data_IF_632646769594
#
_entry.id   IF_632646769594
#
_cell.length_a   1.000
_cell.length_b   1.000
_cell.length_c   1.000
_cell.angle_alpha   90.00
_cell.angle_beta   90.00
_cell.angle_gamma   90.00
#
_symmetry.space_group_name_H-M   'P 1'
#
loop_
_entity.id
_entity.type
_entity.pdbx_description
1 polymer ?
#
# COMPACT_ATOMS: atom_id res chain seq x y z
N UNK A 1 14.46 -14.47 23.78
CA UNK A 1 13.79 -13.81 24.68
C UNK A 1 12.07 -14.16 24.57
N UNK A 2 12.03 -14.61 25.63
CA UNK A 2 10.14 -14.77 25.52
C UNK A 2 9.56 -13.67 25.58
N UNK A 3 8.71 -13.22 24.66
CA UNK A 3 8.19 -12.35 24.52
C UNK A 3 6.36 -12.23 24.85
N UNK A 4 5.90 -11.03 25.39
CA UNK A 4 4.33 -11.25 25.73
C UNK A 4 3.48 -10.49 24.07
N UNK A 5 2.89 -11.44 23.13
CA UNK A 5 2.62 -10.36 22.14
C UNK A 5 0.51 -10.07 22.80
N UNK A 6 0.34 -9.08 22.74
CA UNK A 6 -0.65 -8.37 22.41
C UNK A 6 -1.44 -7.85 21.48
N UNK A 7 -2.45 -8.30 20.68
CA UNK A 7 -3.12 -7.60 19.68
C UNK A 7 -4.18 -6.59 20.14
N UNK A 8 -3.69 -5.35 19.09
CA UNK A 8 -4.75 -3.79 20.14
C UNK A 8 -5.64 -3.69 18.04
N UNK A 9 -6.62 -3.60 17.84
CA UNK A 9 -7.37 -3.20 16.88
C UNK A 9 -7.44 -1.15 16.71
N UNK A 10 -6.11 -0.98 15.61
CA UNK A 10 -5.88 0.60 15.35
C UNK A 10 -4.79 0.79 16.62
N UNK A 11 -3.75 0.56 16.77
CA UNK A 11 -2.92 0.54 17.08
C UNK A 11 -2.69 2.00 17.24
N UNK A 12 -2.64 2.61 16.48
CA UNK A 12 -2.13 4.33 16.11
C UNK A 12 -3.07 4.95 17.01
N UNK A 13 -4.12 4.31 17.41
CA UNK A 13 -5.23 5.02 18.49
C UNK A 13 -4.51 4.80 19.76
N UNK A 14 -4.58 3.70 19.60
CA UNK A 14 -4.28 3.32 21.74
C UNK A 14 -3.12 3.40 21.55
N UNK A 15 -1.89 3.60 21.19
CA UNK A 15 -0.72 4.00 21.33
C UNK A 15 -0.28 5.32 21.91
N UNK A 16 -1.37 6.47 21.50
CA UNK A 16 -1.26 7.83 22.11
C UNK A 16 -1.66 7.48 23.63
N UNK A 17 -2.67 6.59 24.13
CA UNK A 17 -2.90 6.79 25.35
C UNK A 17 -1.92 6.27 25.81
N UNK A 18 -1.46 4.43 25.64
CA UNK A 18 -0.34 4.09 25.98
C UNK A 18 1.06 4.29 26.54
N UNK A 19 1.41 5.67 25.28
CA UNK A 19 2.54 5.15 25.43
C UNK A 19 3.67 6.47 26.62
N UNK A 20 2.41 6.78 27.60
CA UNK A 20 3.20 7.79 28.46
C UNK A 20 3.45 6.43 29.86
N UNK A 21 2.86 5.33 29.61
CA UNK A 21 2.31 4.66 30.55
C UNK A 21 3.73 3.15 30.89
N UNK A 22 4.35 3.30 29.82
CA UNK A 22 5.37 2.07 29.05
C UNK A 22 6.51 2.94 28.63
N UNK A 23 7.76 1.95 29.27
CA UNK A 23 9.10 2.40 28.68
C UNK A 23 9.18 1.82 27.66
N UNK A 24 9.52 2.04 26.32
CA UNK A 24 9.61 1.41 25.22
C UNK A 24 10.93 1.18 24.79
N UNK A 25 11.25 0.20 24.33
CA UNK A 25 12.50 -0.14 23.68
C UNK A 25 12.75 -0.13 22.00
N UNK A 26 11.21 -0.44 21.40
CA UNK A 26 11.29 -0.27 19.71
C UNK A 26 9.56 -0.24 18.88
N UNK A 27 9.81 0.83 18.75
CA UNK A 27 8.64 1.31 18.03
C UNK A 27 8.13 1.48 16.62
N UNK A 28 8.24 0.21 15.88
CA UNK A 28 8.34 0.25 14.58
C UNK A 28 6.87 1.01 13.72
N UNK A 29 7.30 2.28 12.91
CA UNK A 29 6.06 3.24 12.88
C UNK A 29 6.24 3.26 11.22
N UNK A 30 4.81 3.55 10.38
CA UNK A 30 4.66 3.81 8.90
C UNK A 30 4.76 5.43 8.84
N UNK A 31 4.74 6.23 10.07
CA UNK A 31 4.79 7.35 10.16
C UNK A 31 4.68 7.93 11.65
N UNK A 32 5.19 8.92 12.12
CA UNK A 32 5.35 9.60 13.18
C UNK A 32 4.26 9.02 14.18
N UNK A 33 2.85 8.77 13.89
CA UNK A 33 1.65 8.84 14.60
C UNK A 33 1.27 7.35 14.73
N UNK A 34 1.83 6.48 13.63
CA UNK A 34 1.04 5.18 13.18
C UNK A 34 2.01 3.76 13.62
N UNK A 35 2.17 3.28 14.67
CA UNK A 35 2.99 2.38 14.86
C UNK A 35 2.25 1.20 14.57
N UNK A 36 2.86 0.37 13.97
CA UNK A 36 2.49 -1.13 13.66
C UNK A 36 2.93 -2.29 14.09
N UNK A 37 3.89 -1.90 15.04
CA UNK A 37 4.29 -2.67 16.24
C UNK A 37 5.18 -1.93 17.12
N UNK A 38 4.58 -1.92 18.67
CA UNK A 38 5.23 -1.15 20.25
C UNK A 38 5.88 -2.41 20.74
N UNK A 39 7.39 -2.30 21.18
CA UNK A 39 8.09 -3.13 22.12
C UNK A 39 8.20 -2.32 23.12
N UNK A 40 8.15 -2.87 24.57
CA UNK A 40 8.48 -2.51 25.74
C UNK A 40 9.71 -2.67 26.03
N UNK A 41 10.47 -2.40 27.18
CA UNK A 41 11.98 -2.87 27.65
C UNK A 41 11.41 -4.36 28.42
N UNK A 42 10.32 -4.47 28.78
CA UNK A 42 9.68 -5.38 30.00
C UNK A 42 9.26 -6.83 28.74
N UNK A 43 9.90 -6.49 27.60
CA UNK A 43 9.39 -7.78 26.56
C UNK A 43 7.48 -7.63 26.39
N UNK A 44 6.70 -6.41 26.29
CA UNK A 44 5.76 -6.99 25.94
C UNK A 44 6.04 -6.19 24.45
N UNK A 45 4.83 -7.34 23.65
CA UNK A 45 5.04 -6.70 22.07
C UNK A 45 3.52 -6.25 21.64
N UNK A 46 3.20 -5.01 21.60
CA UNK A 46 1.97 -4.53 20.82
C UNK A 46 2.09 -4.68 19.13
N UNK A 47 0.76 -5.64 18.63
CA UNK A 47 0.53 -5.59 17.24
C UNK A 47 -0.34 -5.22 16.72
N UNK A 48 -0.51 -4.80 15.16
CA UNK A 48 -1.78 -4.05 14.87
C UNK A 48 -2.65 -4.57 14.20
N UNK A 49 -4.02 -5.51 14.46
CA UNK A 49 -4.56 -5.96 13.79
C UNK A 49 -5.27 -5.36 12.79
N UNK A 50 -5.56 -4.40 12.84
CA UNK A 50 -6.31 -2.92 11.88
C UNK A 50 -5.43 -3.61 10.39
N UNK A 51 -4.10 -3.12 10.47
CA UNK A 51 -3.11 -3.28 9.66
C UNK A 51 -2.93 -4.71 9.16
N UNK A 52 -3.05 -5.81 9.92
CA UNK A 52 -2.86 -6.90 9.65
C UNK A 52 -4.36 -7.08 8.52
N UNK A 53 -5.14 -6.90 9.24
CA UNK A 53 -6.83 -7.86 8.55
C UNK A 53 -6.90 -6.87 7.34
N UNK A 54 -7.02 -5.11 7.31
CA UNK A 54 -7.41 -3.88 6.35
C UNK A 54 -8.70 -3.57 6.81
N UNK A 55 -9.22 -3.88 7.87
CA UNK A 55 -10.89 -3.93 7.89
C UNK A 55 -10.97 -3.48 9.39
N UNK A 56 -12.41 -2.63 9.02
CA UNK A 56 -12.96 -1.56 10.61
C UNK A 56 -12.85 -3.25 11.75
N UNK A 57 -13.47 -2.56 12.94
CA UNK A 57 -13.62 -4.03 13.76
C UNK A 57 -15.34 -4.62 13.32
N UNK A 58 -16.24 -3.33 12.92
CA UNK A 58 -17.63 -4.28 12.42
C UNK A 58 -17.31 -5.29 11.82
N UNK A 59 -16.00 -4.62 10.14
CA UNK A 59 -16.24 -5.50 9.28
C UNK A 59 -15.39 -6.73 9.61
N UNK A 60 -14.50 -6.68 10.74
CA UNK A 60 -13.79 -7.93 11.08
C UNK A 60 -14.83 -8.73 11.76
N UNK A 61 -15.98 -8.39 12.36
CA UNK A 61 -16.40 -9.69 12.84
C UNK A 61 -17.47 -10.51 11.99
N UNK A 62 -18.24 -9.42 10.85
CA UNK A 62 -18.88 -9.94 10.02
C UNK A 62 -17.94 -10.98 9.12
N UNK A 63 -16.53 -10.99 9.22
CA UNK A 63 -15.51 -11.35 8.78
C UNK A 63 -15.60 -12.96 9.20
N UNK A 64 -15.37 -13.42 10.91
CA UNK A 64 -14.99 -14.33 11.63
C UNK A 64 -15.86 -15.30 10.99
N UNK A 65 -15.02 -16.58 10.98
CA UNK A 65 -16.00 -17.69 10.62
C UNK A 65 -15.86 -18.90 11.62
N UNK A 66 -15.20 -19.22 12.31
CA UNK A 66 -14.66 -19.99 13.54
C UNK A 66 -15.53 -19.73 14.33
N UNK A 67 -15.87 -18.67 15.06
CA UNK A 67 -16.97 -18.00 16.16
C UNK A 67 -17.48 -16.49 15.88
N UNK A 68 -19.01 -16.10 15.21
CA UNK A 68 -19.81 -15.74 14.52
C UNK A 68 -19.84 -14.81 15.78
N UNK A 69 -19.48 -13.64 16.45
CA UNK A 69 -20.05 -12.00 17.01
C UNK A 69 -20.34 -11.01 16.19
N UNK A 70 -21.85 -10.45 16.68
CA UNK A 70 -21.81 -9.31 15.95
C UNK A 70 -21.14 -8.08 16.85
N UNK A 71 -20.92 -7.47 16.27
CA UNK A 71 -19.91 -6.24 16.73
C UNK A 71 -21.26 -5.17 17.32
N UNK A 72 -21.36 -4.69 18.59
CA UNK A 72 -21.93 -4.49 19.17
C UNK A 72 -21.65 -2.69 19.12
N UNK A 73 -23.12 -2.07 18.70
CA UNK A 73 -23.33 -0.61 18.24
C UNK A 73 -23.24 0.17 20.07
N UNK A 74 -22.06 0.57 19.73
CA UNK A 74 -21.94 1.55 21.31
C UNK A 74 -22.64 2.61 21.16
N UNK A 75 -23.51 2.55 22.87
CA UNK A 75 -24.47 3.82 22.89
C UNK A 75 -23.98 4.65 24.27
N UNK A 76 -22.48 5.19 23.58
CA UNK A 76 -21.94 6.07 25.02
C UNK A 76 -22.26 7.27 24.75
N UNK A 77 -22.84 7.61 26.17
CA UNK A 77 -22.97 8.82 25.90
C UNK A 77 -21.20 9.82 26.09
N UNK A 78 -21.03 10.36 25.21
CA UNK A 78 -19.68 11.02 24.79
C UNK A 78 -20.06 12.06 25.58
N UNK A 79 -21.28 12.96 25.81
CA UNK A 79 -21.11 14.08 26.29
C UNK A 79 -21.09 14.00 28.18
N UNK A 80 -20.88 12.76 28.43
CA UNK A 80 -20.67 12.61 29.83
C UNK A 80 -19.44 12.67 30.45
N UNK A 81 -18.81 13.28 31.15
CA UNK A 81 -17.51 13.88 31.72
C UNK A 81 -16.88 12.05 32.78
N UNK A 82 -16.29 11.78 32.16
CA UNK A 82 -15.07 10.41 32.76
C UNK A 82 -13.96 10.41 33.27
N UNK A 83 -14.01 9.70 34.47
CA UNK A 83 -12.48 9.76 34.97
C UNK A 83 -12.45 8.24 35.63
N UNK A 84 -11.23 7.97 36.13
CA UNK A 84 -10.92 6.79 36.94
C UNK A 84 -11.52 6.55 37.68
N UNK A 85 -12.43 7.25 38.31
CA UNK A 85 -13.55 6.43 39.32
C UNK A 85 -15.12 6.48 38.98
N UNK A 86 -15.09 6.92 37.89
CA UNK A 86 -16.38 6.59 37.01
C UNK A 86 -17.01 4.91 36.88
N UNK A 87 -17.82 4.56 37.19
CA UNK A 87 -18.09 3.04 37.27
C UNK A 87 -18.76 2.94 35.67
N UNK A 88 -18.60 2.04 34.99
CA UNK A 88 -18.83 1.29 34.00
C UNK A 88 -20.22 0.70 33.93
N UNK A 89 -21.19 0.94 33.29
CA UNK A 89 -22.35 0.15 33.51
C UNK A 89 -22.11 -1.57 32.71
N UNK A 90 -23.26 -2.12 32.85
CA UNK A 90 -22.75 -3.58 32.40
C UNK A 90 -23.19 -3.29 30.90
N UNK A 91 -23.77 -2.59 30.09
CA UNK A 91 -23.89 -2.32 29.10
C UNK A 91 -22.10 -2.11 28.91
N UNK A 92 -21.65 -1.28 28.97
CA UNK A 92 -20.45 -0.54 28.56
C UNK A 92 -19.54 -1.69 28.56
N UNK A 93 -19.11 -2.15 30.06
CA UNK A 93 -18.48 -3.04 30.03
C UNK A 93 -18.97 -4.41 28.90
N UNK A 94 -19.83 -4.73 28.78
CA UNK A 94 -20.70 -5.49 27.79
C UNK A 94 -19.85 -5.57 26.09
N UNK A 95 -19.80 -3.63 25.86
CA UNK A 95 -19.75 -2.97 24.74
C UNK A 95 -17.66 -3.50 24.81
N UNK A 96 -17.48 -3.17 25.32
CA UNK A 96 -15.45 -3.28 25.76
C UNK A 96 -15.10 -4.68 25.72
N UNK A 97 -15.88 -5.78 26.27
CA UNK A 97 -15.58 -7.27 26.25
C UNK A 97 -16.12 -7.99 24.38
N UNK A 98 -16.88 -7.09 23.80
CA UNK A 98 -17.29 -8.01 22.52
C UNK A 98 -16.41 -7.20 21.93
N UNK A 99 -15.77 -5.82 21.91
CA UNK A 99 -14.28 -5.56 21.14
C UNK A 99 -13.83 -5.92 20.95
N UNK A 100 -12.71 -6.61 22.36
CA UNK A 100 -11.92 -7.59 23.16
C UNK A 100 -12.00 -9.20 22.00
N UNK A 101 -13.61 -9.76 22.37
CA UNK A 101 -14.10 -10.77 22.07
C UNK A 101 -13.32 -10.81 20.68
N UNK A 102 -14.26 -9.71 19.64
CA UNK A 102 -13.53 -9.98 18.01
C UNK A 102 -12.27 -9.86 17.35
N UNK A 103 -11.29 -9.32 18.20
CA UNK A 103 -10.07 -9.44 18.21
C UNK A 103 -9.51 -10.93 18.36
N UNK A 104 -9.80 -11.46 19.50
CA UNK A 104 -8.98 -12.45 20.00
C UNK A 104 -9.44 -13.77 19.06
N UNK A 105 -10.89 -13.62 18.70
CA UNK A 105 -11.37 -14.63 17.61
C UNK A 105 -10.53 -14.29 16.31
N UNK A 106 -10.49 -13.62 15.76
CA UNK A 106 -9.77 -13.24 14.79
C UNK A 106 -8.39 -13.73 15.16
N UNK A 107 -7.89 -13.52 15.97
CA UNK A 107 -5.71 -13.84 16.20
C UNK A 107 -6.14 -15.14 16.41
N UNK A 108 -6.94 -16.00 17.20
CA UNK A 108 -7.02 -17.24 17.18
C UNK A 108 -7.22 -17.81 15.87
N UNK A 109 -7.93 -17.98 14.70
CA UNK A 109 -7.82 -17.75 13.29
C UNK A 109 -6.90 -17.85 12.61
N UNK A 110 -5.96 -16.70 12.61
CA UNK A 110 -4.38 -16.23 12.59
C UNK A 110 -3.50 -17.91 12.78
N UNK A 111 -3.97 -17.72 13.93
CA UNK A 111 -3.02 -18.32 14.60
C UNK A 111 -2.99 -20.11 14.34
N UNK A 112 -4.27 -20.44 13.93
CA UNK A 112 -4.67 -21.52 13.30
C UNK A 112 -4.11 -21.96 11.91
N UNK A 113 -3.66 -20.65 11.11
CA UNK A 113 -3.63 -20.69 9.85
C UNK A 113 -1.75 -20.57 9.96
N UNK A 114 -1.13 -19.98 10.58
CA UNK A 114 -0.25 -20.10 11.08
C UNK A 114 0.85 -20.85 11.63
N UNK A 115 0.18 -21.26 12.32
CA UNK A 115 0.48 -22.85 13.08
C UNK A 115 1.08 -22.02 15.06
N UNK A 116 1.25 -20.63 14.77
CA UNK A 116 2.14 -19.87 15.94
C UNK A 116 2.07 -18.77 15.93
N UNK A 117 1.39 -17.64 16.74
CA UNK A 117 1.34 -16.31 16.82
C UNK A 117 2.67 -15.34 16.56
N UNK A 118 3.43 -16.00 16.69
CA UNK A 118 4.72 -15.55 16.58
C UNK A 118 5.25 -15.35 14.64
N UNK A 119 4.78 -16.43 14.07
CA UNK A 119 4.47 -16.13 12.33
C UNK A 119 3.66 -15.28 12.07
N UNK A 120 2.76 -14.74 12.95
CA UNK A 120 1.36 -14.22 12.39
C UNK A 120 2.26 -12.87 11.26
N UNK A 121 2.01 -12.49 9.95
CA UNK A 121 2.65 -11.26 9.53
C UNK A 121 2.27 -10.08 9.93
N UNK A 122 2.61 -8.76 9.97
CA UNK A 122 2.51 -7.80 10.97
C UNK A 122 1.07 -6.85 10.24
N UNK A 123 1.39 -7.32 8.50
CA UNK A 123 0.81 -6.40 7.94
C UNK A 123 0.04 -7.37 6.59
N UNK A 124 -1.00 -7.00 6.27
CA UNK A 124 -1.58 -7.71 5.01
C UNK A 124 -0.38 -7.58 3.92
N UNK A 125 -0.16 -6.22 3.60
CA UNK A 125 1.42 -6.48 2.64
C UNK A 125 2.50 -7.47 2.91
N UNK A 126 3.20 -7.39 4.10
CA UNK A 126 3.60 -7.98 4.44
C UNK A 126 3.40 -9.59 4.49
N UNK A 127 1.49 -10.08 4.54
CA UNK A 127 1.39 -11.59 4.13
C UNK A 127 1.32 -11.71 2.52
N UNK A 128 1.55 -10.94 1.43
CA UNK A 128 1.30 -11.04 0.21
C UNK A 128 2.36 -11.19 -0.43
N UNK A 129 3.93 -10.65 0.42
CA UNK A 129 4.91 -10.17 0.40
C UNK A 129 5.51 -11.98 0.53
N UNK A 130 5.20 -12.24 1.87
CA UNK A 130 6.12 -13.49 2.00
C UNK A 130 5.36 -14.72 1.32
N UNK A 131 4.14 -14.80 0.39
CA UNK A 131 3.39 -15.91 -0.26
C UNK A 131 4.39 -15.68 -2.21
N UNK A 132 4.66 -14.21 -2.55
CA UNK A 132 5.12 -14.05 -3.09
C UNK A 132 6.44 -14.29 -3.72
N UNK A 133 7.21 -14.21 -2.49
CA UNK A 133 8.67 -14.47 -1.81
C UNK A 133 8.90 -16.05 -2.16
N UNK A 134 8.06 -16.58 -1.44
CA UNK A 134 8.04 -18.03 -1.37
C UNK A 134 7.60 -19.11 -2.96
N UNK A 135 6.93 -18.24 -3.36
CA UNK A 135 6.80 -18.79 -4.68
C UNK A 135 7.87 -17.95 -5.75
N UNK A 136 8.84 -17.51 -5.65
CA UNK A 136 9.56 -17.15 -6.45
C UNK A 136 11.16 -17.87 -6.06
N UNK A 137 11.21 -17.60 -4.57
CA UNK A 137 12.48 -17.99 -4.15
C UNK A 137 12.88 -19.67 -4.11
N UNK A 138 11.85 -20.58 -3.46
CA UNK A 138 11.60 -21.85 -3.02
C UNK A 138 11.13 -22.60 -4.48
N UNK A 139 11.67 -23.68 -4.89
CA UNK A 139 11.24 -24.10 -5.90
C UNK A 139 10.50 -25.55 -5.39
N UNK A 140 9.44 -25.78 -6.03
CA UNK A 140 8.35 -27.27 -5.50
C UNK A 140 9.14 -28.41 -5.97
N UNK A 141 10.34 -28.27 -6.43
CA UNK A 141 10.87 -29.22 -7.31
C UNK A 141 11.79 -30.42 -6.39
N UNK A 142 11.97 -30.24 -5.63
CA UNK A 142 12.97 -30.89 -4.47
C UNK A 142 12.07 -32.33 -3.92
N UNK A 143 12.08 -33.35 -4.73
CA UNK A 143 12.40 -34.63 -4.24
C UNK A 143 13.08 -34.56 -2.98
N UNK A 144 14.44 -34.18 -2.52
CA UNK A 144 14.85 -34.16 -1.40
C UNK A 144 14.71 -33.83 -0.10
N UNK A 145 14.96 -34.04 1.00
CA UNK A 145 14.45 -34.00 2.30
C UNK A 145 15.27 -32.61 3.00
N UNK A 146 16.16 -32.08 2.42
CA UNK A 146 17.15 -31.19 2.90
C UNK A 146 17.56 -30.08 2.19
N UNK A 147 16.81 -29.71 0.98
CA UNK A 147 16.82 -28.49 0.13
C UNK A 147 15.39 -28.04 0.00
N UNK A 148 15.14 -26.92 0.65
CA UNK A 148 14.17 -25.91 -0.12
C UNK A 148 15.28 -25.36 -1.28
N UNK A 149 14.87 -25.58 -2.26
CA UNK A 149 15.47 -25.01 -3.45
C UNK A 149 15.48 -23.79 -3.35
N UNK A 150 16.56 -23.08 -3.31
CA UNK A 150 16.12 -21.64 -3.89
C UNK A 150 16.61 -21.13 -5.29
N UNK A 151 15.22 -20.36 -5.64
CA UNK A 151 15.79 -20.44 -7.18
C UNK A 151 16.78 -18.98 -7.53
N UNK A 152 17.92 -19.37 -7.55
CA UNK A 152 19.01 -18.74 -7.29
C UNK A 152 19.21 -17.18 -8.04
N UNK A 153 18.24 -17.62 -9.77
CA UNK A 153 18.26 -16.86 -10.90
C UNK A 153 17.56 -15.50 -10.34
N UNK A 154 16.32 -15.71 -9.63
CA UNK A 154 15.32 -14.44 -9.11
C UNK A 154 16.02 -14.41 -7.84
N UNK A 155 16.74 -14.75 -7.26
CA UNK A 155 17.75 -14.40 -5.68
C UNK A 155 18.60 -13.34 -6.22
N UNK A 156 19.09 -13.34 -7.93
CA UNK A 156 20.50 -12.57 -8.14
C UNK A 156 19.93 -11.61 -8.88
N UNK A 157 18.65 -11.64 -9.87
CA UNK A 157 18.11 -10.61 -9.72
C UNK A 157 17.73 -9.39 -8.82
N UNK A 158 16.96 -10.26 -7.49
CA UNK A 158 16.51 -9.09 -6.66
C UNK A 158 18.07 -8.26 -6.27
N UNK A 159 19.11 -9.02 -6.17
CA UNK A 159 20.30 -8.35 -5.86
C UNK A 159 21.01 -7.47 -6.86
N UNK A 160 20.51 -7.90 -8.12
CA UNK A 160 21.50 -6.68 -9.16
C UNK A 160 20.35 -5.79 -9.47
N UNK A 161 19.02 -5.79 -9.11
CA UNK A 161 18.24 -4.57 -8.78
C UNK A 161 17.82 -4.12 -7.59
N UNK A 162 18.68 -4.11 -6.54
CA UNK A 162 19.17 -3.53 -5.29
C UNK A 162 19.77 -1.99 -5.43
N UNK A 163 18.95 -0.78 -4.99
CA UNK A 163 19.30 0.86 -4.93
C UNK A 163 19.46 1.34 -4.49
N UNK A 164 20.72 2.18 -4.81
CA UNK A 164 21.10 3.32 -3.39
C UNK A 164 20.29 4.10 -2.72
N UNK A 165 20.86 4.71 -2.09
CA UNK A 165 20.01 5.59 -1.29
C UNK A 165 19.47 6.74 -2.40
N UNK A 166 20.24 7.30 -3.28
CA UNK A 166 19.85 8.36 -3.71
C UNK A 166 18.76 8.29 -4.59
N UNK A 167 18.82 6.69 -5.12
CA UNK A 167 17.75 6.10 -6.39
C UNK A 167 16.72 5.77 -5.97
N UNK A 168 16.82 5.33 -4.66
CA UNK A 168 15.48 5.03 -3.92
C UNK A 168 15.01 6.03 -3.73
N UNK A 169 15.40 7.60 -2.84
CA UNK A 169 14.65 8.51 -2.49
C UNK A 169 14.12 8.95 -4.03
N UNK A 170 14.96 9.03 -5.22
CA UNK A 170 14.36 9.60 -6.32
C UNK A 170 13.00 9.09 -6.64
N UNK A 171 13.30 7.30 -6.72
CA UNK A 171 11.93 6.43 -7.28
C UNK A 171 11.11 6.82 -5.97
N UNK A 172 11.25 7.21 -4.64
CA UNK A 172 9.81 7.67 -3.73
C UNK A 172 9.51 8.71 -3.89
N UNK A 173 10.11 9.90 -4.87
CA UNK A 173 9.94 11.69 -5.13
C UNK A 173 8.42 11.01 -6.58
N UNK A 174 9.08 10.35 -7.23
CA UNK A 174 8.27 9.92 -8.69
C UNK A 174 7.06 8.71 -8.17
N UNK A 175 7.44 8.58 -7.50
CA UNK A 175 5.72 7.37 -6.79
C UNK A 175 4.91 7.97 -6.78
N UNK A 176 3.49 7.83 -7.07
CA UNK A 176 2.53 8.11 -7.24
C UNK A 176 1.26 7.10 -6.79
N UNK A 177 0.20 6.96 -5.89
CA UNK A 177 -1.03 5.96 -5.87
C UNK A 177 -1.70 6.55 -6.68
N UNK A 178 -3.27 6.08 -6.80
CA UNK A 178 -3.95 6.21 -7.28
C UNK A 178 -4.66 7.82 -7.75
N UNK A 179 -4.99 7.77 -8.76
CA UNK A 179 -5.54 9.17 -9.03
C UNK A 179 -6.77 9.79 -8.38
N UNK A 180 -6.83 9.95 -7.55
CA UNK A 180 -7.86 10.44 -6.91
C UNK A 180 -8.17 11.86 -6.74
N UNK A 181 -9.56 12.46 -6.91
CA UNK A 181 -9.71 13.91 -6.50
C UNK A 181 -10.92 14.18 -6.79
N UNK A 182 -11.76 15.47 -6.07
CA UNK A 182 -12.98 15.20 -6.44
C UNK A 182 -13.39 16.84 -7.56
N UNK A 183 -13.87 16.17 -8.53
CA UNK A 183 -14.53 17.31 -9.78
C UNK A 183 -14.71 18.73 -9.37
N UNK A 184 -13.95 19.91 -9.49
CA UNK A 184 -14.34 21.16 -9.20
C UNK A 184 -15.15 21.47 -9.62
N UNK A 185 -16.14 21.17 -11.43
CA UNK A 185 -17.19 21.50 -11.78
C UNK A 185 -18.54 20.85 -10.98
N UNK A 186 -18.42 19.79 -10.10
CA UNK A 186 -19.81 19.37 -9.61
C UNK A 186 -19.24 19.23 -8.08
N UNK A 187 -18.57 19.51 -7.66
CA UNK A 187 -17.55 19.86 -5.99
C UNK A 187 -19.34 20.74 -5.21
N UNK A 188 -19.37 20.40 -4.32
CA UNK A 188 -20.93 20.95 -3.87
C UNK A 188 -22.38 20.85 -4.23
N UNK A 189 -22.46 20.06 -5.21
CA UNK A 189 -23.51 19.78 -5.79
C UNK A 189 -24.40 18.55 -5.69
N UNK A 190 -25.44 18.44 -5.31
CA UNK A 190 -25.95 17.18 -5.16
C UNK A 190 -26.32 16.48 -6.49
N UNK A 191 -26.20 15.69 -7.02
CA UNK A 191 -26.26 15.04 -8.76
C UNK A 191 -27.49 13.97 -8.43
N UNK A 192 -28.41 14.01 -9.15
CA UNK A 192 -29.12 12.67 -9.40
C UNK A 192 -28.39 11.79 -10.93
N UNK A 193 -29.52 10.55 -10.62
CA UNK A 193 -29.21 9.95 -12.26
C UNK A 193 -27.81 9.66 -11.95
N UNK A 194 -26.86 9.33 -11.07
CA UNK A 194 -25.36 8.82 -11.13
C UNK A 194 -24.92 7.28 -11.52
N UNK A 195 -24.40 7.06 -12.29
CA UNK A 195 -23.51 5.67 -12.37
C UNK A 195 -22.27 5.63 -11.68
N UNK A 196 -21.99 4.45 -10.88
CA UNK A 196 -20.57 4.17 -10.60
C UNK A 196 -20.27 3.07 -11.90
N UNK A 197 -18.83 3.23 -12.39
CA UNK A 197 -18.44 2.31 -12.45
C UNK A 197 -17.23 1.73 -12.01
N UNK A 198 -16.54 0.41 -11.85
CA UNK A 198 -15.57 0.26 -11.61
C UNK A 198 -14.82 -0.97 -12.25
N UNK A 199 -13.13 -0.80 -12.12
CA UNK A 199 -12.59 -2.17 -12.74
C UNK A 199 -12.01 -3.45 -11.98
N UNK A 200 -12.90 -4.38 -12.81
CA UNK A 200 -12.46 -5.66 -12.18
C UNK A 200 -10.90 -5.47 -11.68
N UNK A 201 -10.63 -5.73 -10.56
CA UNK A 201 -8.93 -6.18 -10.15
C UNK A 201 -7.92 -4.87 -11.21
N UNK A 202 -7.85 -3.65 -10.98
CA UNK A 202 -7.34 -3.10 -12.08
C UNK A 202 -6.21 -3.38 -11.69
N UNK A 203 -5.38 -2.53 -10.52
CA UNK A 203 -3.59 -3.17 -10.14
C UNK A 203 -3.39 -4.74 -10.39
N UNK A 204 -3.52 -5.35 -10.29
CA UNK A 204 -3.50 -6.90 -10.91
C UNK A 204 -3.56 -6.91 -12.48
N UNK A 205 -4.51 -6.71 -13.10
CA UNK A 205 -4.71 -6.66 -14.10
C UNK A 205 -4.11 -6.04 -15.17
N UNK A 206 -3.45 -5.43 -14.48
CA UNK A 206 -2.31 -4.07 -15.40
C UNK A 206 -0.68 -4.83 -15.05
N UNK A 207 -0.66 -5.14 -13.79
CA UNK A 207 0.46 -5.81 -13.53
C UNK A 207 0.96 -7.62 -14.28
N UNK A 208 -0.09 -8.05 -14.72
CA UNK A 208 0.10 -9.18 -15.79
C UNK A 208 0.30 -8.57 -17.09
N UNK A 209 -0.11 -7.68 -17.54
CA UNK A 209 -0.30 -6.92 -19.26
C UNK A 209 1.12 -5.84 -19.27
N UNK A 210 1.52 -5.64 -18.21
CA UNK A 210 2.45 -4.41 -18.77
C UNK A 210 3.82 -5.28 -18.06
N UNK A 211 4.78 -4.42 -18.94
CA UNK A 211 6.01 -4.06 -19.13
C UNK A 211 6.85 -3.03 -17.42
N UNK A 212 7.47 -3.88 -16.56
CA UNK A 212 8.44 -3.01 -15.31
C UNK A 212 9.85 -2.97 -15.40
N UNK A 213 10.42 -1.81 -14.86
CA UNK A 213 11.61 -1.95 -14.76
C UNK A 213 12.00 -2.86 -14.10
N UNK A 214 12.98 -4.08 -14.64
CA UNK A 214 13.49 -5.31 -14.38
C UNK A 214 15.34 -5.20 -14.46
N UNK A 215 15.50 -3.80 -14.42
CA UNK A 215 16.69 -3.61 -14.35
C UNK A 215 17.43 -2.10 -13.33
N UNK A 216 18.49 -2.53 -12.92
CA UNK A 216 18.94 -1.34 -12.14
C UNK A 216 18.45 0.41 -13.03
N UNK A 217 18.56 1.21 -11.93
CA UNK A 217 18.65 2.54 -13.13
C UNK A 217 19.81 2.99 -13.85
N UNK A 218 19.78 3.57 -14.53
CA UNK A 218 21.06 3.84 -15.65
C UNK A 218 21.05 5.07 -15.76
N UNK A 219 22.02 5.98 -15.32
CA UNK A 219 22.12 7.26 -15.26
C UNK A 219 22.17 7.34 -17.09
N UNK A 220 21.38 8.47 -17.53
CA UNK A 220 21.28 9.07 -18.98
C UNK A 220 22.30 9.96 -18.79
N UNK A 221 23.57 9.86 -20.00
CA UNK A 221 24.00 11.23 -20.21
C UNK A 221 23.26 11.99 -21.44
N UNK A 222 22.08 12.99 -21.07
CA UNK A 222 21.75 13.33 -22.28
C UNK A 222 22.57 14.70 -23.26
N UNK A 223 23.58 14.40 -23.37
CA UNK A 223 24.48 15.14 -24.03
C UNK A 223 24.73 14.22 -25.25
N UNK A 224 24.69 12.28 -24.81
CA UNK A 224 24.95 11.78 -26.17
C UNK A 224 23.57 10.91 -26.18
N UNK A 225 22.81 11.07 -25.41
CA UNK A 225 21.64 10.24 -25.83
C UNK A 225 20.37 11.30 -26.17
N UNK A 226 19.84 10.99 -27.16
CA UNK A 226 18.31 11.62 -27.17
C UNK A 226 17.74 11.35 -26.78
N UNK A 227 16.88 12.17 -25.80
CA UNK A 227 15.74 12.19 -24.42
C UNK A 227 14.71 11.59 -25.86
N UNK A 228 14.09 12.19 -26.66
CA UNK A 228 13.14 11.91 -27.54
C UNK A 228 13.33 10.49 -28.22
N UNK A 229 14.43 9.99 -27.99
CA UNK A 229 14.38 8.85 -28.97
C UNK A 229 14.28 7.65 -27.68
N UNK A 230 14.73 8.09 -26.25
CA UNK A 230 14.82 6.93 -25.20
C UNK A 230 12.99 7.00 -24.83
N UNK A 231 12.31 8.17 -25.35
CA UNK A 231 10.87 8.47 -25.00
C UNK A 231 9.65 7.42 -25.85
N UNK A 232 10.32 7.01 -26.90
CA UNK A 232 9.75 6.45 -28.17
C UNK A 232 10.46 4.97 -28.18
N UNK A 233 11.25 4.68 -27.22
CA UNK A 233 11.53 3.22 -27.41
C UNK A 233 10.57 2.44 -26.19
N UNK A 234 9.44 1.44 -26.45
CA UNK A 234 9.19 0.69 -25.65
C UNK A 234 9.55 -0.60 -24.67
N UNK A 235 10.61 -0.63 -24.87
CA UNK A 235 11.84 -1.49 -24.40
C UNK A 235 12.25 -0.59 -23.31
N UNK A 236 12.07 0.94 -23.00
CA UNK A 236 12.90 1.84 -22.01
C UNK A 236 11.75 2.12 -21.55
N UNK A 237 11.93 2.50 -20.30
CA UNK A 237 11.35 3.28 -18.99
C UNK A 237 11.96 4.50 -18.84
N UNK A 238 11.58 5.45 -18.25
CA UNK A 238 12.39 6.66 -18.14
C UNK A 238 11.86 6.80 -16.80
N UNK A 239 12.60 7.91 -15.52
CA UNK A 239 12.43 8.44 -14.76
C UNK A 239 14.01 9.83 -14.69
N UNK A 240 12.96 10.84 -14.05
CA UNK A 240 13.67 11.57 -14.35
C UNK A 240 12.83 13.30 -13.75
N UNK A 241 13.97 14.22 -13.66
CA UNK A 241 13.36 15.16 -12.82
C UNK A 241 12.97 16.34 -14.49
N UNK A 242 12.00 16.93 -14.30
CA UNK A 242 11.62 17.41 -14.97
C UNK A 242 10.70 19.00 -14.29
N UNK A 243 11.36 20.23 -15.41
CA UNK A 243 11.04 21.77 -14.96
C UNK A 243 10.31 22.18 -15.95
N UNK A 244 9.13 22.34 -15.96
CA UNK A 244 8.13 22.92 -16.68
C UNK A 244 7.73 24.70 -16.34
N UNK A 245 7.83 25.79 -17.33
CA UNK A 245 7.37 26.67 -17.13
C UNK A 245 6.24 27.25 -18.23
N UNK A 246 5.60 27.96 -17.10
CA UNK A 246 4.63 28.21 -17.92
C UNK A 246 3.43 27.12 -18.26
N UNK A 247 2.73 26.74 -17.30
CA UNK A 247 1.83 25.26 -17.22
C UNK A 247 0.58 26.07 -17.01
N UNK A 248 -0.44 25.46 -17.80
CA UNK A 248 -1.20 25.86 -17.60
C UNK A 248 -2.54 24.18 -17.67
N UNK A 249 -3.51 24.51 -17.51
CA UNK A 249 -4.03 23.07 -17.55
C UNK A 249 -5.34 23.66 -18.71
N UNK A 250 -5.36 22.38 -19.74
CA UNK A 250 -6.09 22.93 -20.91
C UNK A 250 -7.97 22.43 -20.24
N UNK A 251 -8.00 21.72 -19.43
CA UNK A 251 -9.21 21.50 -18.57
C UNK A 251 -9.76 22.19 -17.40
N UNK A 252 -10.44 22.75 -16.82
CA UNK A 252 -10.56 23.40 -15.80
C UNK A 252 -10.87 23.00 -15.09
N UNK A 253 -11.41 21.73 -15.07
CA UNK A 253 -12.63 20.94 -14.07
C UNK A 253 -11.05 19.88 -13.47
N UNK A 254 -9.90 19.46 -13.97
CA UNK A 254 -9.57 18.15 -13.81
C UNK A 254 -7.94 18.56 -14.12
N UNK A 255 -7.19 18.07 -13.35
CA UNK A 255 -6.00 18.14 -13.47
C UNK A 255 -4.78 17.03 -12.99
N UNK A 256 -3.79 16.43 -13.43
CA UNK A 256 -2.86 15.67 -12.98
C UNK A 256 -1.81 15.88 -12.41
N UNK A 257 -1.20 17.05 -12.21
CA UNK A 257 -0.32 17.56 -11.12
C UNK A 257 -0.48 17.62 -10.00
N UNK A 258 -0.11 16.83 -9.03
CA UNK A 258 -0.32 16.86 -7.51
C UNK A 258 1.08 17.70 -7.15
N UNK A 259 0.54 18.94 -5.90
CA UNK A 259 1.35 19.91 -5.75
C UNK A 259 2.37 19.51 -4.78
N UNK A 260 1.74 18.37 -4.15
CA UNK A 260 2.81 17.38 -2.58
C UNK A 260 4.07 16.48 -3.58
N UNK A 261 3.76 16.86 -4.98
CA UNK A 261 4.89 16.39 -5.98
C UNK A 261 5.98 17.19 -6.36
N UNK A 262 5.74 18.34 -6.56
CA UNK A 262 6.03 19.39 -7.04
C UNK A 262 6.82 19.96 -5.98
N UNK A 263 8.34 20.66 -6.66
CA UNK A 263 9.11 21.61 -5.64
C UNK A 263 9.61 22.81 -6.30
N UNK A 264 10.16 23.74 -5.81
CA UNK A 264 10.86 24.53 -6.80
C UNK A 264 9.77 25.45 -7.58
N UNK A 265 8.07 25.58 -6.56
CA UNK A 265 7.07 26.13 -7.51
C UNK A 265 7.43 27.33 -7.38
N UNK A 266 6.76 28.20 -8.38
CA UNK A 266 6.28 29.79 -8.45
C UNK A 266 4.88 29.97 -9.17
N UNK A 267 3.98 30.87 -8.73
CA UNK A 267 2.80 31.38 -9.38
C UNK A 267 1.80 30.04 -9.61
N UNK A 268 1.80 29.62 -8.38
CA UNK A 268 0.86 28.05 -8.24
C UNK A 268 -0.52 28.43 -7.88
N UNK A 269 -1.90 28.06 -8.94
CA UNK A 269 -3.13 28.22 -8.90
C UNK A 269 -3.27 26.68 -8.56
N UNK A 270 -4.08 26.16 -7.25
CA UNK A 270 -4.24 24.60 -6.92
C UNK A 270 -5.65 24.57 -6.50
N UNK A 271 -6.06 23.53 -6.48
CA UNK A 271 -7.46 23.42 -5.88
C UNK A 271 -7.54 21.51 -5.50
N UNK A 272 -7.98 21.41 -4.51
CA UNK A 272 -7.83 19.74 -3.79
C UNK A 272 -6.62 19.30 -4.04
N UNK A 273 -5.40 19.84 -4.06
CA UNK A 273 -3.74 19.65 -3.79
C UNK A 273 -4.12 19.24 -5.80
N UNK A 274 -4.30 19.82 -6.25
CA UNK A 274 -4.28 19.84 -7.70
C UNK A 274 -3.56 21.13 -9.00
N UNK A 275 -2.67 20.71 -9.76
CA UNK A 275 -2.46 21.89 -9.83
C UNK A 275 -3.02 22.25 -11.31
N UNK A 276 -3.57 23.49 -11.27
CA UNK A 276 -3.92 23.75 -12.93
C UNK A 276 -2.97 25.11 -13.39
N UNK A 277 -2.29 25.74 -12.71
CA UNK A 277 -1.38 26.96 -13.01
C UNK A 277 -0.64 27.05 -12.55
N UNK A 278 1.05 27.33 -13.25
CA UNK A 278 1.88 27.66 -12.39
C UNK A 278 2.70 28.27 -12.92
N UNK A 279 3.31 28.97 -12.98
CA UNK A 279 5.16 30.33 -13.78
C UNK A 279 6.01 28.87 -13.97
N UNK A 280 6.38 28.35 -12.75
CA UNK A 280 7.21 27.75 -13.04
C UNK A 280 6.97 26.46 -11.67
N UNK A 281 7.56 25.18 -12.14
CA UNK A 281 7.72 24.16 -10.76
C UNK A 281 8.76 22.81 -11.34
N UNK A 282 8.69 22.19 -10.63
CA UNK A 282 10.24 21.01 -11.21
C UNK A 282 9.11 19.87 -9.99
N UNK A 283 9.53 19.02 -10.97
CA UNK A 283 8.51 17.28 -10.27
C UNK A 283 9.57 16.02 -11.20
N UNK A 284 9.39 14.85 -9.99
CA UNK A 284 10.30 13.81 -10.19
C UNK A 284 9.38 12.92 -10.67
N UNK A 285 9.52 12.66 -12.49
CA UNK A 285 8.09 11.88 -12.92
C UNK A 285 9.14 11.03 -13.78
N UNK A 286 8.10 9.43 -14.56
CA UNK A 286 8.61 8.66 -15.23
C UNK A 286 7.77 9.25 -16.92
N UNK A 287 8.57 8.50 -17.46
CA UNK A 287 8.41 8.43 -19.17
C UNK A 287 6.05 8.85 -18.80
N UNK A 288 5.53 7.74 -18.52
CA UNK A 288 4.38 7.40 -18.39
C UNK A 288 3.43 8.87 -17.92
N UNK A 289 4.12 9.30 -16.77
CA UNK A 289 3.64 10.53 -15.95
C UNK A 289 3.52 12.04 -17.23
N UNK A 290 4.87 11.99 -17.80
CA UNK A 290 5.01 13.18 -18.93
C UNK A 290 4.48 13.57 -20.21
N UNK A 291 4.17 12.12 -20.79
CA UNK A 291 2.79 11.86 -21.64
C UNK A 291 1.16 12.39 -20.80
N UNK A 292 1.01 12.01 -19.95
CA UNK A 292 0.15 12.46 -19.49
C UNK A 292 -0.06 13.68 -19.33
N UNK A 293 0.97 14.09 -18.68
CA UNK A 293 1.21 16.21 -18.26
C UNK A 293 1.32 16.49 -19.51
N UNK A 294 1.68 16.04 -20.81
CA UNK A 294 1.53 16.71 -21.77
C UNK A 294 -0.03 16.94 -22.81
N UNK A 295 -1.02 15.69 -22.44
CA UNK A 295 -1.71 15.61 -22.52
C UNK A 295 -2.58 16.68 -22.31
N UNK A 296 -2.77 17.04 -20.73
CA UNK A 296 -3.45 17.73 -20.02
C UNK A 296 -3.23 18.88 -19.59
N UNK A 297 -1.91 19.44 -20.05
CA UNK A 297 -1.11 20.75 -20.07
C UNK A 297 -1.12 21.49 -21.24
N UNK A 298 -1.22 22.68 -21.42
CA UNK A 298 -0.14 23.81 -21.83
C UNK A 298 1.47 24.09 -21.19
N UNK A 299 2.05 23.85 -21.99
CA UNK A 299 3.84 24.21 -21.23
C UNK A 299 4.43 25.01 -22.42
N UNK A 300 4.95 26.31 -21.67
CA UNK A 300 6.06 26.86 -22.82
C UNK A 300 7.24 26.07 -23.18
N UNK A 301 8.13 25.92 -21.82
CA UNK A 301 9.30 25.30 -21.97
C UNK A 301 9.09 23.76 -21.09
N UNK A 302 10.32 23.04 -21.43
CA UNK A 302 10.27 21.85 -20.40
C UNK A 302 11.88 21.38 -20.49
N UNK A 303 12.39 21.34 -19.37
CA UNK A 303 14.14 21.28 -18.98
C UNK A 303 14.06 19.86 -18.13
N UNK A 304 14.62 18.68 -18.72
CA UNK A 304 14.99 17.42 -18.00
C UNK A 304 16.40 17.45 -17.48
N UNK A 305 16.80 16.70 -16.72
CA UNK A 305 17.59 16.63 -15.55
C UNK A 305 17.68 15.18 -15.15
N UNK A 306 18.27 15.14 -14.44
CA UNK A 306 18.75 13.69 -13.57
C UNK A 306 18.18 12.11 -14.15
N UNK A 307 18.24 11.83 -15.29
CA UNK A 307 17.49 11.08 -16.04
C UNK A 307 18.28 9.68 -16.45
N UNK A 308 17.67 9.17 -15.68
CA UNK A 308 17.82 7.21 -15.58
C UNK A 308 16.87 6.41 -16.78
N UNK A 309 17.25 6.24 -17.58
CA UNK A 309 16.30 5.05 -17.69
C UNK A 309 16.84 3.51 -16.91
N UNK A 310 15.18 2.39 -17.29
CA UNK A 310 15.54 1.23 -17.11
C UNK A 310 15.10 0.04 -18.69
N UNK A 311 15.43 -1.05 -18.08
CA UNK A 311 15.00 -1.97 -19.50
C UNK A 311 13.73 -2.34 -18.76
N UNK A 312 12.81 -2.25 -19.73
CA UNK A 312 11.27 -2.80 -19.29
C UNK A 312 11.27 -4.38 -19.56
N UNK A 313 10.81 -5.29 -18.67
CA UNK A 313 10.25 -6.65 -19.14
C UNK A 313 9.07 -6.93 -18.32
N UNK A 314 7.90 -8.04 -18.55
CA UNK A 314 7.30 -8.79 -18.18
C UNK A 314 7.49 -8.99 -16.47
N UNK A 315 6.46 -9.11 -15.67
CA UNK A 315 7.34 -9.52 -14.20
C UNK A 315 7.70 -11.15 -14.51
N UNK A 316 8.41 -11.35 -13.46
CA UNK A 316 8.82 -13.32 -13.49
C UNK A 316 8.06 -13.88 -13.47
N UNK A 317 7.74 -15.12 -14.27
CA UNK A 317 6.69 -15.79 -14.15
C UNK A 317 6.13 -16.26 -13.18
N UNK A 318 7.13 -16.62 -11.76
CA UNK A 318 6.28 -16.88 -10.45
C UNK A 318 5.54 -15.98 -9.70
N UNK A 319 6.08 -14.60 -10.10
CA UNK A 319 5.17 -13.28 -9.54
C UNK A 319 3.54 -12.91 -10.21
N UNK A 320 3.90 -13.36 -11.66
CA UNK A 320 2.39 -13.31 -12.34
C UNK A 320 1.79 -14.72 -12.34
N UNK A 321 2.02 -16.00 -11.93
CA UNK A 321 1.19 -17.60 -11.24
C UNK A 321 0.87 -16.69 -9.94
N UNK A 322 1.72 -16.11 -9.19
CA UNK A 322 1.30 -15.91 -7.58
C UNK A 322 -0.20 -15.05 -7.99
N UNK A 323 0.13 -13.70 -8.46
CA UNK A 323 -1.49 -13.13 -8.99
C UNK A 323 -2.33 -14.25 -9.33
N UNK A 324 -2.19 -14.50 -10.43
CA UNK A 324 -3.36 -15.38 -10.96
C UNK A 324 -3.76 -16.72 -10.31
N UNK A 325 -3.25 -17.22 -8.86
CA UNK A 325 -3.56 -17.85 -8.02
C UNK A 325 -4.60 -17.12 -7.30
N UNK A 326 -4.20 -16.25 -6.56
CA UNK A 326 -4.96 -15.16 -5.96
C UNK A 326 -6.23 -14.68 -6.82
N UNK A 327 -5.89 -14.15 -7.43
CA UNK A 327 -7.37 -14.20 -8.57
C UNK A 327 -8.46 -14.99 -8.96
N UNK A 328 -7.37 -16.37 -9.16
CA UNK A 328 -8.54 -17.55 -9.02
C UNK A 328 -9.00 -18.05 -7.98
N UNK A 329 -8.56 -17.81 -6.90
CA UNK A 329 -8.93 -18.15 -6.17
C UNK A 329 -10.09 -17.30 -5.00
N UNK A 330 -9.88 -15.78 -5.34
CA UNK A 330 -10.89 -15.21 -5.19
C UNK A 330 -12.13 -15.01 -6.04
N UNK A 331 -11.58 -15.85 -6.88
CA UNK A 331 -12.90 -16.14 -7.94
C UNK A 331 -13.62 -16.86 -8.08
N UNK A 332 -13.43 -18.11 -7.34
CA UNK A 332 -13.40 -19.62 -7.28
C UNK A 332 -14.35 -19.77 -6.20
N UNK A 333 -13.58 -19.66 -4.85
CA UNK A 333 -14.00 -19.37 -3.71
C UNK A 333 -15.31 -18.57 -3.30
N UNK A 334 -15.80 -17.87 -3.63
CA UNK A 334 -16.96 -16.82 -4.19
C UNK A 334 -17.98 -17.65 -3.41
N UNK A 335 -18.52 -17.21 -2.69
CA UNK A 335 -19.85 -17.78 -2.13
C UNK A 335 -20.17 -19.46 -1.82
N UNK A 336 -19.12 -19.96 -2.30
CA UNK A 336 -18.86 -21.51 -1.55
C UNK A 336 -18.45 -21.77 -0.24
N UNK A 337 -19.44 -22.55 0.48
CA UNK A 337 -19.65 -22.88 1.60
C UNK A 337 -18.66 -23.07 2.14
N UNK A 338 -17.86 -23.12 3.67
CA UNK A 338 -16.97 -23.60 4.26
C UNK A 338 -15.24 -22.76 3.92
N UNK A 339 -15.55 -22.24 2.86
CA UNK A 339 -14.49 -21.81 1.99
C UNK A 339 -13.95 -19.97 2.44
N UNK A 340 -15.20 -19.17 3.43
CA UNK A 340 -15.09 -17.86 3.39
C UNK A 340 -13.75 -17.25 3.84
N UNK A 341 -13.13 -17.71 4.74
CA UNK A 341 -11.69 -17.36 5.11
C UNK A 341 -10.92 -17.57 3.76
N UNK A 342 -10.42 -18.69 3.06
CA UNK A 342 -9.60 -18.34 2.13
C UNK A 342 -10.22 -17.70 1.06
N UNK A 343 -11.36 -17.80 0.67
CA UNK A 343 -11.76 -16.03 0.04
C UNK A 343 -11.53 -14.90 0.10
N UNK A 344 -11.73 -14.32 1.84
CA UNK A 344 -11.23 -13.01 2.27
C UNK A 344 -10.00 -13.06 2.63
N UNK A 345 -9.15 -14.02 2.89
CA UNK A 345 -7.85 -14.07 2.42
C UNK A 345 -7.16 -13.54 0.96
N UNK A 346 -7.99 -14.38 0.67
CA UNK A 346 -7.12 -14.10 -1.41
C UNK A 346 -7.81 -13.08 -1.80
N UNK A 347 -8.50 -12.44 -1.42
CA UNK A 347 -9.42 -11.18 -1.76
C UNK A 347 -8.77 -10.16 -1.36
N UNK A 348 -7.64 -9.64 0.14
CA UNK A 348 -7.16 -9.06 0.63
C UNK A 348 -5.72 -9.35 0.30
N UNK A 349 -5.41 -10.29 -0.22
CA UNK A 349 -4.19 -10.10 -0.65
C UNK A 349 -3.81 -10.21 -1.90
N UNK A 350 -4.82 -10.21 -2.78
CA UNK A 350 -4.84 -9.40 -3.97
C UNK A 350 -5.16 -7.80 -4.34
N UNK A 351 -5.53 -7.56 -3.05
CA UNK A 351 -5.90 -6.35 -3.11
C UNK A 351 -4.29 -5.85 -3.24
N UNK A 352 -3.79 -5.92 -1.92
CA UNK A 352 -2.71 -5.44 -1.81
C UNK A 352 -1.31 -6.05 -2.27
N UNK A 353 -1.38 -6.47 -3.29
CA UNK A 353 -0.20 -7.10 -4.03
C UNK A 353 0.47 -5.83 -4.74
N UNK A 354 -0.36 -5.10 -5.06
CA UNK A 354 0.56 -3.41 -5.53
C UNK A 354 0.98 -2.99 -4.22
N UNK A 355 0.34 -2.95 -3.43
CA UNK A 355 0.94 -2.27 -1.96
C UNK A 355 2.51 -2.89 -1.61
N UNK A 356 2.46 -4.31 -1.48
CA UNK A 356 4.07 -5.00 -1.26
C UNK A 356 4.81 -4.67 -2.27
N UNK A 357 4.62 -3.70 -3.08
CA UNK A 357 5.90 -3.30 -4.48
C UNK A 357 5.77 -1.92 -3.57
N UNK A 358 5.55 -1.31 -2.91
CA UNK A 358 5.93 0.07 -2.50
C UNK A 358 5.63 0.20 -1.46
N UNK A 359 6.24 -0.76 -0.27
CA UNK A 359 6.26 -0.92 0.78
C UNK A 359 7.87 -0.53 1.17
N UNK A 360 7.90 0.98 1.91
CA UNK A 360 9.01 1.63 2.72
C UNK A 360 9.78 0.39 3.43
N UNK A 361 11.13 0.56 3.35
CA UNK A 361 12.69 -0.22 3.85
C UNK A 361 13.09 0.28 5.05
#
# INVERSE_FOLDING_TARGET
ENRLIIYVHNLSYEFQFMRKFFKWDKVFAVDERKPIKAVTINGIEFRDSYILSGYSLAKLAENLVSHKIEKMVGDLDYKLIRNSQTELSEKELGYCNNDVEIVLDYIEEQITQYGNITKIPLTNTGRVRQFVKNKCLHSNTSHKKDSVGKNQRYTDLMKECSLSADEYTMLKRCFMGGFTHASMKWSGKTLENVASIDFTSSYPAVMLSEKYPMSKPIKVDLKKESFKELLNNSDVGLMFDCKLIGVHAKNSFESYLSDSKCFDTKGVIANNGRIFQADELTTTITDIDFRIIKACYDIDKVAVTNCYKFYMQYLPKPILQAILELYKNKTTLKGVEGSEVEYLLSKGMLNSVYGMCVTDI
#
